data_IF_921434801478
#
_entry.id   IF_921434801478
#
_cell.length_a   1.000
_cell.length_b   1.000
_cell.length_c   1.000
_cell.angle_alpha   90.00
_cell.angle_beta   90.00
_cell.angle_gamma   90.00
#
_symmetry.space_group_name_H-M   'P 1'
#
loop_
_entity.id
_entity.type
_entity.pdbx_description
1 polymer ?
#
# COMPACT_ATOMS: atom_id res chain seq x y z
N UNK A 1 -32.68 -5.53 41.98
CA UNK A 1 -31.87 -6.56 41.69
C UNK A 1 -31.64 -6.35 40.20
N UNK A 2 -32.59 -6.40 39.15
CA UNK A 2 -32.16 -6.28 37.79
C UNK A 2 -31.61 -4.87 37.13
N UNK A 3 -32.42 -4.06 37.38
CA UNK A 3 -31.49 -2.93 37.30
C UNK A 3 -29.93 -2.35 37.71
N UNK A 4 -29.57 -3.29 38.57
CA UNK A 4 -28.41 -3.24 39.32
C UNK A 4 -27.14 -4.56 38.40
N UNK A 5 -28.02 -5.03 37.64
CA UNK A 5 -27.31 -6.14 37.00
C UNK A 5 -26.99 -6.05 35.45
N UNK A 6 -28.35 -5.09 35.23
CA UNK A 6 -27.78 -3.96 33.69
C UNK A 6 -27.28 -3.11 33.62
N UNK A 7 -26.95 -2.54 35.09
CA UNK A 7 -26.10 -1.56 35.31
C UNK A 7 -24.74 -1.63 34.97
N UNK A 8 -24.28 -2.87 36.20
CA UNK A 8 -23.23 -3.87 35.76
C UNK A 8 -22.65 -4.46 34.35
N UNK A 9 -23.37 -4.91 33.63
CA UNK A 9 -23.46 -5.06 32.11
C UNK A 9 -23.17 -3.70 31.27
N UNK A 10 -24.12 -3.15 31.60
CA UNK A 10 -23.80 -1.49 30.47
C UNK A 10 -22.37 -0.81 30.92
N UNK A 11 -21.84 -1.01 31.99
CA UNK A 11 -20.81 -0.35 32.82
C UNK A 11 -19.29 -1.66 31.95
N UNK A 12 -19.61 -3.03 32.14
CA UNK A 12 -18.61 -3.80 31.24
C UNK A 12 -18.67 -3.65 29.89
N UNK A 13 -19.31 -3.62 28.98
CA UNK A 13 -19.64 -3.49 27.46
C UNK A 13 -18.92 -2.06 27.65
N UNK A 14 -19.17 -1.02 28.31
CA UNK A 14 -18.63 0.44 27.73
C UNK A 14 -16.69 0.36 28.22
N UNK A 15 -16.47 -0.54 29.09
CA UNK A 15 -15.30 -0.63 29.24
C UNK A 15 -14.70 -1.21 28.23
N UNK A 16 -14.86 -2.49 27.93
CA UNK A 16 -14.49 -3.48 26.74
C UNK A 16 -14.44 -2.46 25.54
N UNK A 17 -15.41 -1.59 25.40
CA UNK A 17 -15.44 -0.81 23.82
C UNK A 17 -14.57 0.41 23.78
N UNK A 18 -14.24 0.78 25.01
CA UNK A 18 -13.05 1.84 25.51
C UNK A 18 -11.79 1.18 25.18
N UNK A 19 -11.30 0.39 25.72
CA UNK A 19 -10.61 -0.26 25.49
C UNK A 19 -9.97 -1.13 24.36
N UNK A 20 -11.02 -1.35 23.54
CA UNK A 20 -10.86 -2.18 22.74
C UNK A 20 -10.77 -1.20 20.91
N UNK A 21 -10.45 0.17 21.36
CA UNK A 21 -9.92 1.10 20.33
C UNK A 21 -8.52 2.06 20.63
N UNK A 22 -7.93 1.57 21.77
CA UNK A 22 -6.75 2.10 22.14
C UNK A 22 -5.90 1.90 20.62
N UNK A 23 -5.29 3.43 20.04
CA UNK A 23 -4.47 3.18 19.21
C UNK A 23 -3.33 1.91 19.35
N UNK A 24 -3.03 1.72 18.41
CA UNK A 24 -1.42 0.61 18.72
C UNK A 24 -0.34 1.74 18.07
N UNK A 25 0.63 1.78 19.46
CA UNK A 25 1.54 2.72 19.34
C UNK A 25 2.75 2.09 17.85
N UNK A 26 2.60 3.39 17.27
CA UNK A 26 3.15 3.10 16.48
C UNK A 26 5.11 2.75 16.33
N UNK A 27 5.31 2.05 16.01
CA UNK A 27 7.01 1.05 16.17
C UNK A 27 7.68 1.79 15.15
N UNK A 28 8.62 2.31 15.87
CA UNK A 28 9.83 3.08 15.55
C UNK A 28 10.97 2.07 15.26
N UNK A 29 11.07 2.08 13.94
CA UNK A 29 11.96 1.31 13.31
C UNK A 29 13.51 1.54 12.99
N UNK A 30 13.39 3.36 13.44
CA UNK A 30 14.55 3.94 13.59
C UNK A 30 15.39 3.80 14.48
N UNK A 31 14.96 3.59 15.49
CA UNK A 31 15.63 3.41 16.88
C UNK A 31 15.11 2.13 17.07
N UNK A 32 14.95 0.77 16.84
CA UNK A 32 14.62 -0.58 17.27
C UNK A 32 15.76 -1.44 17.54
N UNK A 33 15.80 -2.44 18.48
CA UNK A 33 17.34 -3.18 19.11
C UNK A 33 17.85 -4.02 18.00
N UNK A 34 18.83 -4.28 17.98
CA UNK A 34 18.73 -5.73 17.30
C UNK A 34 18.35 -6.93 17.10
N UNK A 35 18.14 -7.56 18.22
CA UNK A 35 17.11 -8.26 18.64
C UNK A 35 15.81 -8.30 18.37
N UNK A 36 15.15 -7.33 17.68
CA UNK A 36 13.95 -7.02 17.29
C UNK A 36 13.90 -6.33 15.79
N UNK A 37 14.93 -5.89 15.44
CA UNK A 37 15.06 -5.99 14.06
C UNK A 37 15.60 -7.44 13.24
N UNK A 38 16.45 -8.36 14.33
CA UNK A 38 16.51 -9.83 13.49
C UNK A 38 14.67 -10.49 13.50
N UNK A 39 14.06 -10.12 14.60
CA UNK A 39 13.07 -11.00 14.62
C UNK A 39 11.63 -10.72 13.59
N UNK A 40 12.35 -8.88 13.46
CA UNK A 40 11.24 -8.97 12.31
C UNK A 40 11.82 -9.19 10.79
N UNK A 41 12.90 -9.51 10.77
CA UNK A 41 13.37 -9.77 9.33
C UNK A 41 14.05 -10.93 9.17
N UNK A 42 13.50 -12.31 10.34
CA UNK A 42 13.42 -13.59 9.73
C UNK A 42 12.39 -13.86 8.79
N UNK A 43 11.18 -13.81 8.86
CA UNK A 43 10.21 -13.92 7.53
C UNK A 43 10.90 -13.42 6.56
N UNK A 44 11.32 -12.48 6.23
CA UNK A 44 11.89 -12.08 5.16
C UNK A 44 13.36 -12.66 4.62
N UNK A 45 14.46 -13.21 5.37
CA UNK A 45 15.38 -13.60 4.70
C UNK A 45 14.85 -15.29 4.45
N UNK A 46 13.89 -15.52 5.54
CA UNK A 46 13.24 -17.23 4.69
C UNK A 46 12.64 -17.09 3.22
N UNK A 47 12.24 -15.61 3.02
CA UNK A 47 11.00 -15.83 1.70
C UNK A 47 12.09 -16.34 0.65
N UNK A 48 12.83 -15.84 0.41
CA UNK A 48 14.04 -16.13 -0.50
C UNK A 48 13.72 -16.03 -2.27
N UNK A 49 12.18 -15.74 -2.24
CA UNK A 49 11.71 -15.19 -3.71
C UNK A 49 10.89 -14.20 -3.72
N UNK A 50 11.04 -12.84 -4.70
CA UNK A 50 9.72 -12.21 -4.61
C UNK A 50 9.31 -11.60 -5.97
N UNK A 51 7.94 -11.37 -6.24
CA UNK A 51 7.59 -10.70 -7.27
C UNK A 51 7.85 -9.01 -7.52
N UNK A 52 8.25 -8.52 -8.13
CA UNK A 52 8.18 -7.01 -8.51
C UNK A 52 7.41 -6.31 -9.16
N UNK A 53 6.69 -5.38 -9.48
CA UNK A 53 5.90 -5.01 -10.21
C UNK A 53 5.83 -3.80 -10.53
N UNK A 54 6.04 -3.02 -11.75
CA UNK A 54 5.90 -1.75 -12.09
C UNK A 54 4.77 -1.44 -12.90
N UNK A 55 4.04 -0.88 -12.40
CA UNK A 55 2.84 -0.40 -12.67
C UNK A 55 2.13 1.32 -12.16
N UNK A 56 1.85 2.14 -13.33
CA UNK A 56 2.02 3.58 -13.50
C UNK A 56 1.38 4.03 -14.87
N UNK A 57 1.14 5.33 -14.93
CA UNK A 57 0.70 6.23 -15.77
C UNK A 57 1.43 6.14 -17.02
N UNK A 58 3.04 5.78 -16.88
CA UNK A 58 3.75 5.27 -18.27
C UNK A 58 3.78 3.78 -19.43
N UNK A 59 2.87 2.92 -18.43
CA UNK A 59 1.92 1.85 -18.93
C UNK A 59 0.88 2.39 -19.78
N UNK A 60 0.44 3.54 -19.94
CA UNK A 60 -0.74 3.85 -21.43
C UNK A 60 0.45 4.43 -22.94
N UNK A 61 1.36 4.95 -22.21
CA UNK A 61 2.08 5.23 -23.74
C UNK A 61 2.67 3.83 -24.35
N UNK A 62 3.18 3.05 -22.60
CA UNK A 62 3.79 1.56 -23.44
C UNK A 62 5.07 2.20 -24.07
N UNK A 63 5.56 3.17 -23.21
CA UNK A 63 7.31 3.30 -24.18
C UNK A 63 7.24 3.91 -25.58
N UNK A 64 6.37 4.17 -26.05
CA UNK A 64 6.00 5.32 -27.52
C UNK A 64 6.17 6.35 -27.24
N UNK A 65 6.68 7.38 -27.74
CA UNK A 65 6.06 8.50 -27.81
C UNK A 65 6.04 9.12 -29.41
N UNK A 66 5.34 10.10 -29.73
CA UNK A 66 5.65 10.55 -31.07
C UNK A 66 6.27 10.05 -32.05
N UNK A 67 6.22 8.49 -32.11
CA UNK A 67 6.94 7.88 -32.78
C UNK A 67 8.09 7.28 -32.62
N UNK A 68 8.51 7.46 -31.38
CA UNK A 68 10.03 7.14 -30.76
C UNK A 68 9.94 5.93 -30.03
N UNK A 69 10.35 4.97 -30.17
CA UNK A 69 10.41 3.80 -29.26
C UNK A 69 11.53 3.50 -28.52
N UNK A 70 11.53 3.15 -27.09
CA UNK A 70 12.84 2.32 -26.24
C UNK A 70 12.69 3.29 -24.78
N UNK A 71 11.62 3.74 -24.34
CA UNK A 71 11.48 4.24 -23.53
C UNK A 71 10.68 3.48 -22.27
N UNK A 72 10.81 3.49 -20.96
CA UNK A 72 10.08 2.48 -20.54
C UNK A 72 9.57 3.45 -19.02
N UNK A 73 9.39 3.29 -17.88
CA UNK A 73 8.73 3.85 -16.45
C UNK A 73 9.30 5.41 -16.65
N UNK A 74 10.43 5.41 -17.28
CA UNK A 74 11.06 6.73 -17.45
C UNK A 74 10.91 7.57 -18.23
N UNK A 75 9.85 7.55 -19.63
CA UNK A 75 9.15 7.96 -20.56
C UNK A 75 9.08 9.21 -20.78
N UNK A 76 8.32 9.80 -19.48
CA UNK A 76 8.04 11.18 -19.28
C UNK A 76 9.93 11.95 -19.41
N UNK A 77 10.57 11.72 -18.54
CA UNK A 77 12.23 12.33 -18.68
C UNK A 77 12.68 11.88 -19.87
N UNK A 78 12.96 10.53 -20.29
CA UNK A 78 13.69 10.38 -21.26
C UNK A 78 13.18 10.59 -22.91
N UNK A 79 11.90 10.77 -22.89
CA UNK A 79 10.90 11.71 -24.42
C UNK A 79 10.96 13.09 -24.29
N UNK A 80 11.31 13.73 -23.53
CA UNK A 80 11.20 14.97 -22.63
C UNK A 80 9.21 15.65 -22.92
N UNK A 81 8.64 14.40 -22.21
CA UNK A 81 7.30 14.71 -22.26
C UNK A 81 7.22 16.40 -21.33
N UNK A 82 6.36 17.06 -22.06
CA UNK A 82 5.45 18.20 -20.96
C UNK A 82 4.90 17.30 -20.16
N UNK A 83 5.01 18.11 -18.93
CA UNK A 83 3.97 17.85 -18.26
C UNK A 83 2.59 18.05 -18.38
N UNK A 84 2.07 19.17 -18.39
CA UNK A 84 0.58 18.67 -18.97
C UNK A 84 0.39 17.60 -20.30
N UNK A 85 1.44 17.38 -21.00
CA UNK A 85 1.22 16.63 -22.17
C UNK A 85 1.06 15.31 -21.64
N UNK A 86 1.81 14.99 -20.61
CA UNK A 86 2.03 13.65 -20.10
C UNK A 86 1.06 13.08 -18.22
N UNK A 87 0.81 14.67 -18.04
CA UNK A 87 -0.86 14.31 -17.35
C UNK A 87 -1.89 13.77 -18.11
N UNK A 88 -2.42 13.75 -19.53
CA UNK A 88 -3.83 13.71 -19.91
C UNK A 88 -3.75 11.93 -19.78
N UNK A 89 -2.54 11.30 -19.55
CA UNK A 89 -2.63 9.72 -19.28
C UNK A 89 -3.60 9.30 -18.39
N UNK A 90 -3.49 10.21 -17.49
CA UNK A 90 -4.69 10.22 -15.57
C UNK A 90 -5.91 9.60 -16.57
N UNK A 91 -6.63 10.22 -17.29
CA UNK A 91 -7.73 10.05 -17.69
C UNK A 91 -7.90 8.60 -18.94
N UNK A 92 -6.39 7.97 -19.04
CA UNK A 92 -6.55 6.84 -19.94
C UNK A 92 -6.44 5.74 -19.12
N UNK A 93 -5.52 6.14 -18.25
CA UNK A 93 -5.14 5.17 -17.21
C UNK A 93 -6.30 4.41 -16.45
N UNK A 94 -7.40 3.39 -17.11
CA UNK A 94 -8.07 2.66 -16.60
C UNK A 94 -8.09 1.07 -16.88
N UNK A 95 -7.67 0.18 -16.12
CA UNK A 95 -7.25 -0.90 -15.85
C UNK A 95 -8.53 -1.54 -16.18
N UNK A 96 -9.19 -1.60 -17.10
CA UNK A 96 -10.85 -2.54 -16.75
C UNK A 96 -10.41 -4.54 -16.40
N UNK A 97 -9.43 -4.79 -17.12
CA UNK A 97 -8.86 -6.15 -16.91
C UNK A 97 -8.03 -6.67 -15.92
N UNK A 98 -7.90 -5.34 -15.00
CA UNK A 98 -7.23 -5.73 -13.58
C UNK A 98 -8.04 -6.06 -12.24
N UNK A 99 -7.62 -7.40 -11.75
CA UNK A 99 -8.37 -8.53 -10.81
C UNK A 99 -7.18 -8.70 -9.79
N UNK A 100 -6.91 -8.38 -8.72
CA UNK A 100 -6.39 -8.36 -7.42
C UNK A 100 -5.37 -10.09 -7.22
N UNK A 101 -7.37 -10.65 -7.35
CA UNK A 101 -6.90 -11.97 -6.93
C UNK A 101 -6.64 -12.59 -7.56
N UNK A 102 -6.65 -12.57 -9.46
CA UNK A 102 -5.38 -13.29 -10.13
C UNK A 102 -4.01 -13.19 -10.48
N UNK A 103 -4.07 -12.04 -9.43
CA UNK A 103 -2.13 -11.65 -9.79
C UNK A 103 -1.72 -12.33 -8.48
N UNK A 104 -2.39 -12.06 -7.09
CA UNK A 104 -1.59 -12.37 -5.87
C UNK A 104 -2.66 -13.82 -5.04
#
# INVERSE_FOLDING_TARGET
>A
MKKSVDLVITCLLLVVFIYGCAPKEAKNYLYETQEDFDSRMEWWRDAGFGMFIHWGLYAVPGGVYKGTIGHAEWIQATAAIPVDEYEKYTTQFNPVKFDADEWV
#
